data_IF_104547136392
#
_entry.id   IF_104547136392
#
_cell.length_a   1.000
_cell.length_b   1.000
_cell.length_c   1.000
_cell.angle_alpha   90.00
_cell.angle_beta   90.00
_cell.angle_gamma   90.00
#
_symmetry.space_group_name_H-M   'P 1'
#
loop_
_entity.id
_entity.type
_entity.pdbx_description
1 polymer ?
#
# COMPACT_ATOMS: atom_id res chain seq x y z
N UNK A 1 -58.59 -118.73 -9.66
CA UNK A 1 -58.47 -117.78 -11.29
C UNK A 1 -57.83 -116.62 -10.63
N UNK A 2 -57.69 -116.29 -8.97
CA UNK A 2 -57.20 -114.69 -9.07
C UNK A 2 -55.94 -114.43 -9.01
N UNK A 3 -54.84 -114.52 -9.71
CA UNK A 3 -53.54 -114.60 -10.06
C UNK A 3 -52.61 -114.11 -11.29
N UNK A 4 -54.21 -113.77 -11.69
CA UNK A 4 -53.59 -113.56 -13.22
C UNK A 4 -54.50 -112.55 -13.58
N UNK A 5 -55.58 -111.30 -12.68
CA UNK A 5 -56.10 -109.95 -12.92
C UNK A 5 -54.62 -109.27 -12.45
N UNK A 6 -54.22 -109.77 -11.55
CA UNK A 6 -53.79 -108.55 -10.44
C UNK A 6 -52.59 -108.33 -11.36
N UNK A 7 -52.03 -109.11 -12.15
CA UNK A 7 -50.69 -108.68 -12.51
C UNK A 7 -50.91 -108.15 -14.14
N UNK A 8 -52.12 -108.19 -14.99
CA UNK A 8 -52.58 -107.33 -16.04
C UNK A 8 -52.90 -106.01 -15.26
N UNK A 9 -53.74 -105.61 -14.25
CA UNK A 9 -53.61 -104.11 -13.84
C UNK A 9 -52.70 -103.90 -13.54
N UNK A 10 -51.37 -104.59 -12.81
CA UNK A 10 -49.89 -103.68 -12.35
C UNK A 10 -49.26 -103.04 -13.88
N UNK A 11 -49.68 -104.26 -14.78
CA UNK A 11 -48.82 -103.99 -16.57
C UNK A 11 -49.99 -102.89 -17.04
N UNK A 12 -51.09 -102.82 -16.86
CA UNK A 12 -51.69 -101.39 -17.45
C UNK A 12 -51.33 -100.34 -16.49
N UNK A 13 -51.31 -100.37 -14.94
CA UNK A 13 -50.83 -99.28 -14.51
C UNK A 13 -49.57 -98.54 -14.39
N UNK A 14 -48.43 -99.78 -14.80
CA UNK A 14 -47.25 -99.30 -15.10
C UNK A 14 -46.97 -98.96 -16.91
N UNK A 15 -47.82 -99.30 -17.68
CA UNK A 15 -48.05 -98.19 -18.60
C UNK A 15 -48.42 -97.45 -18.76
N UNK A 16 -49.24 -97.13 -17.61
CA UNK A 16 -50.11 -95.70 -17.28
C UNK A 16 -48.95 -94.65 -17.08
N UNK A 17 -48.13 -95.30 -15.99
CA UNK A 17 -47.05 -94.70 -15.27
C UNK A 17 -45.89 -94.28 -16.08
N UNK A 18 -45.69 -95.16 -17.06
CA UNK A 18 -44.69 -94.82 -17.82
C UNK A 18 -45.03 -93.82 -18.90
N UNK A 19 -46.57 -94.06 -19.36
CA UNK A 19 -47.26 -92.81 -20.10
C UNK A 19 -47.12 -91.63 -19.62
N UNK A 20 -47.28 -91.63 -18.21
CA UNK A 20 -47.42 -90.04 -17.73
C UNK A 20 -46.28 -90.01 -17.40
N UNK A 21 -45.01 -89.87 -16.96
CA UNK A 21 -43.33 -90.12 -17.43
C UNK A 21 -43.34 -89.47 -18.25
N UNK A 22 -43.52 -90.14 -19.29
CA UNK A 22 -42.93 -89.45 -20.84
C UNK A 22 -43.73 -88.78 -21.31
N UNK A 23 -44.91 -88.13 -20.82
CA UNK A 23 -45.90 -87.38 -21.52
C UNK A 23 -45.40 -86.03 -20.11
N UNK A 24 -44.61 -86.62 -19.05
CA UNK A 24 -44.07 -85.24 -18.11
C UNK A 24 -43.02 -84.56 -18.63
N UNK A 25 -42.35 -85.84 -19.31
CA UNK A 25 -40.70 -85.74 -20.13
C UNK A 25 -40.67 -84.78 -20.72
N UNK A 26 -42.33 -85.31 -22.48
CA UNK A 26 -42.31 -84.25 -23.37
C UNK A 26 -42.99 -83.29 -23.50
N UNK A 27 -44.00 -82.44 -22.64
CA UNK A 27 -43.52 -81.50 -22.68
C UNK A 27 -42.36 -80.58 -22.71
N UNK A 28 -42.17 -79.35 -23.63
CA UNK A 28 -40.90 -78.61 -23.77
C UNK A 28 -40.84 -77.69 -22.64
N UNK A 29 -40.59 -78.45 -21.61
CA UNK A 29 -39.82 -77.90 -20.29
C UNK A 29 -38.91 -78.15 -19.89
N UNK A 30 -37.69 -77.39 -20.00
CA UNK A 30 -36.41 -77.08 -19.57
C UNK A 30 -35.46 -78.57 -20.07
N UNK A 31 -35.15 -79.47 -20.85
CA UNK A 31 -33.97 -79.41 -21.46
C UNK A 31 -33.62 -77.62 -22.23
N UNK A 32 -33.00 -77.30 -21.36
CA UNK A 32 -32.32 -75.99 -21.43
C UNK A 32 -30.93 -76.34 -22.22
N UNK A 33 -30.58 -76.49 -23.43
CA UNK A 33 -29.25 -77.15 -23.72
C UNK A 33 -27.92 -76.69 -23.58
N UNK A 34 -27.34 -77.17 -22.98
CA UNK A 34 -26.18 -76.44 -22.29
C UNK A 34 -25.62 -75.31 -22.86
N UNK A 35 -25.74 -75.06 -23.99
CA UNK A 35 -25.50 -73.43 -25.06
C UNK A 35 -26.48 -72.47 -24.60
N UNK A 36 -27.79 -72.72 -23.75
CA UNK A 36 -28.31 -71.83 -23.93
C UNK A 36 -28.29 -71.27 -21.92
N UNK A 37 -27.67 -71.78 -21.17
CA UNK A 37 -27.36 -71.73 -19.82
C UNK A 37 -25.81 -71.02 -20.13
N UNK A 38 -25.00 -71.31 -21.23
CA UNK A 38 -23.73 -70.66 -21.07
C UNK A 38 -23.65 -68.99 -21.89
N UNK A 39 -25.38 -69.15 -22.60
CA UNK A 39 -25.27 -68.04 -23.13
C UNK A 39 -25.86 -67.25 -22.00
N UNK A 40 -27.06 -67.56 -20.48
CA UNK A 40 -27.30 -66.55 -19.96
C UNK A 40 -26.39 -66.41 -18.79
N UNK A 41 -25.49 -67.29 -18.39
CA UNK A 41 -24.58 -67.04 -17.49
C UNK A 41 -23.32 -65.86 -18.28
N UNK A 42 -23.01 -65.49 -19.72
CA UNK A 42 -22.46 -65.27 -20.00
C UNK A 42 -23.11 -63.23 -20.39
N UNK A 43 -24.66 -63.69 -20.25
CA UNK A 43 -24.97 -62.39 -20.41
C UNK A 43 -25.20 -62.01 -18.79
N UNK A 44 -25.22 -62.56 -18.12
CA UNK A 44 -25.39 -62.23 -16.31
C UNK A 44 -23.68 -61.93 -15.72
N UNK A 45 -22.61 -62.17 -16.61
CA UNK A 45 -21.27 -62.19 -16.38
C UNK A 45 -21.09 -60.52 -16.82
N UNK A 46 -21.47 -60.28 -18.12
CA UNK A 46 -21.44 -58.65 -18.80
C UNK A 46 -22.09 -58.04 -17.76
N UNK A 47 -23.56 -58.20 -17.72
CA UNK A 47 -24.56 -57.39 -16.81
C UNK A 47 -23.96 -57.11 -15.73
N UNK A 48 -23.15 -57.84 -14.82
CA UNK A 48 -22.30 -58.02 -13.86
C UNK A 48 -21.30 -56.64 -14.00
N UNK A 49 -20.27 -57.16 -14.91
CA UNK A 49 -19.62 -56.27 -15.60
C UNK A 49 -19.84 -54.42 -16.13
N UNK A 50 -20.78 -54.22 -16.45
CA UNK A 50 -21.51 -53.26 -16.58
C UNK A 50 -21.89 -52.55 -15.46
N UNK A 51 -22.56 -52.97 -14.24
CA UNK A 51 -22.91 -52.95 -12.87
C UNK A 51 -21.89 -52.75 -12.50
N UNK A 52 -20.48 -53.25 -12.63
CA UNK A 52 -19.46 -52.49 -11.59
C UNK A 52 -19.01 -51.37 -12.50
N UNK A 53 -18.70 -50.94 -13.57
CA UNK A 53 -18.58 -50.16 -14.05
C UNK A 53 -19.11 -48.81 -13.89
N UNK A 54 -20.51 -48.99 -13.94
CA UNK A 54 -21.58 -48.03 -13.36
C UNK A 54 -21.48 -47.39 -12.11
N UNK A 55 -21.17 -48.57 -11.11
CA UNK A 55 -20.73 -47.99 -10.01
C UNK A 55 -19.51 -47.30 -9.58
N UNK A 56 -18.55 -48.21 -10.82
CA UNK A 56 -16.44 -47.02 -10.67
C UNK A 56 -16.78 -45.67 -11.32
N UNK A 57 -18.25 -45.78 -12.15
CA UNK A 57 -18.39 -44.23 -12.43
C UNK A 57 -18.80 -43.45 -11.48
N UNK A 58 -20.29 -44.02 -10.49
CA UNK A 58 -20.72 -43.02 -9.59
C UNK A 58 -19.30 -42.63 -8.85
N UNK A 59 -18.77 -43.79 -8.34
CA UNK A 59 -17.89 -43.53 -7.01
C UNK A 59 -17.06 -42.26 -7.94
N UNK A 60 -16.34 -42.18 -8.92
CA UNK A 60 -15.51 -41.07 -9.49
C UNK A 60 -16.44 -39.59 -9.21
N UNK A 61 -17.81 -40.05 -10.26
CA UNK A 61 -18.86 -38.66 -10.08
C UNK A 61 -18.72 -38.28 -8.26
N UNK A 62 -19.32 -38.93 -7.49
CA UNK A 62 -19.57 -38.70 -6.28
C UNK A 62 -18.45 -37.77 -5.40
N UNK A 63 -16.70 -38.37 -5.51
CA UNK A 63 -15.14 -37.74 -5.60
C UNK A 63 -15.71 -36.39 -5.93
N UNK A 64 -15.97 -36.02 -7.19
CA UNK A 64 -15.75 -34.63 -7.78
C UNK A 64 -16.95 -33.76 -7.11
N UNK A 65 -17.90 -34.14 -6.93
CA UNK A 65 -18.92 -33.74 -6.12
C UNK A 65 -18.74 -33.38 -5.02
N UNK A 66 -17.75 -34.42 -3.93
CA UNK A 66 -17.07 -33.90 -2.58
C UNK A 66 -15.83 -33.06 -2.81
N UNK A 67 -14.81 -32.88 -3.76
CA UNK A 67 -13.80 -32.33 -4.10
C UNK A 67 -14.53 -30.73 -4.48
N UNK A 68 -15.71 -30.63 -5.41
CA UNK A 68 -16.21 -29.32 -5.82
C UNK A 68 -16.91 -28.40 -4.15
N UNK A 69 -17.36 -29.19 -3.37
CA UNK A 69 -17.95 -29.03 -2.34
C UNK A 69 -17.07 -28.44 -1.38
N UNK A 70 -15.98 -29.23 -1.01
CA UNK A 70 -15.17 -28.89 -0.29
C UNK A 70 -13.95 -27.93 -0.63
N UNK A 71 -14.09 -27.28 -1.97
CA UNK A 71 -13.48 -26.04 -2.74
C UNK A 71 -14.32 -24.78 -3.05
N UNK A 72 -15.58 -24.83 -2.57
CA UNK A 72 -16.98 -24.39 -2.29
C UNK A 72 -17.05 -23.42 -0.75
N UNK A 73 -16.40 -24.93 -0.03
CA UNK A 73 -16.86 -24.17 1.63
C UNK A 73 -15.53 -23.57 1.77
N UNK A 74 -14.35 -23.63 1.25
CA UNK A 74 -13.03 -23.04 1.54
C UNK A 74 -13.18 -21.55 0.79
N UNK A 75 -13.29 -21.47 -0.54
CA UNK A 75 -13.53 -20.34 -0.90
C UNK A 75 -14.93 -19.63 0.02
N UNK A 76 -15.46 -19.64 0.32
CA UNK A 76 -16.61 -19.09 1.24
C UNK A 76 -15.90 -18.97 2.12
N UNK A 77 -15.04 -20.25 3.32
CA UNK A 77 -14.45 -19.31 4.42
C UNK A 77 -13.43 -17.99 4.05
N UNK A 78 -12.53 -18.37 2.97
CA UNK A 78 -11.76 -17.38 2.41
C UNK A 78 -12.59 -15.94 1.96
N UNK A 79 -13.73 -15.69 1.49
CA UNK A 79 -14.57 -15.03 1.68
C UNK A 79 -14.67 -14.15 2.97
N UNK A 80 -15.01 -15.00 4.07
CA UNK A 80 -15.52 -14.17 5.21
C UNK A 80 -14.33 -13.42 5.81
N UNK A 81 -13.26 -14.79 5.49
CA UNK A 81 -11.75 -13.89 6.37
C UNK A 81 -11.33 -12.89 6.05
N UNK A 82 -11.29 -12.41 4.24
CA UNK A 82 -10.90 -11.74 3.50
C UNK A 82 -11.94 -10.49 4.14
N UNK A 83 -13.03 -10.56 3.98
CA UNK A 83 -14.02 -9.06 4.37
C UNK A 83 -13.98 -9.02 5.22
N UNK A 84 -13.99 -9.87 6.54
CA UNK A 84 -13.17 -9.20 7.71
C UNK A 84 -11.72 -8.65 7.72
N UNK A 85 -10.86 -9.04 7.07
CA UNK A 85 -9.95 -8.11 6.86
C UNK A 85 -9.64 -6.79 6.27
N UNK A 86 -10.66 -6.58 5.53
CA UNK A 86 -11.01 -5.12 4.96
C UNK A 86 -11.39 -4.30 5.65
N UNK A 87 -13.05 -4.91 6.54
CA UNK A 87 -13.16 -4.12 7.35
C UNK A 87 -12.05 -4.06 8.67
N UNK A 88 -11.28 -4.63 8.55
CA UNK A 88 -10.31 -4.30 10.22
C UNK A 88 -9.16 -2.95 9.54
N UNK A 89 -8.99 -3.49 8.17
CA UNK A 89 -7.83 -2.23 7.26
C UNK A 89 -8.82 -0.82 6.98
N UNK A 90 -10.32 -1.01 6.75
CA UNK A 90 -10.75 0.26 6.48
C UNK A 90 -10.90 1.19 7.77
N UNK A 91 -11.35 0.47 8.95
CA UNK A 91 -11.25 0.93 10.28
C UNK A 91 -10.10 1.70 10.28
N UNK A 92 -9.24 0.94 10.54
CA UNK A 92 -7.90 1.59 10.44
C UNK A 92 -7.67 2.90 9.75
N UNK A 93 -7.62 2.38 8.26
CA UNK A 93 -7.57 4.08 7.79
C UNK A 93 -8.46 4.84 7.96
N UNK A 94 -9.31 4.40 8.59
CA UNK A 94 -10.49 5.92 9.07
C UNK A 94 -9.81 6.60 10.15
N UNK A 95 -9.03 5.45 11.20
CA UNK A 95 -9.00 6.09 12.52
C UNK A 95 -7.70 6.99 12.21
N UNK A 96 -6.93 6.51 11.12
CA UNK A 96 -5.46 7.23 10.66
C UNK A 96 -6.01 8.62 10.14
N UNK A 97 -7.35 8.45 9.37
CA UNK A 97 -7.30 9.96 8.38
C UNK A 97 -8.30 10.84 9.89
N UNK A 98 -8.75 10.04 10.97
CA UNK A 98 -9.09 11.33 11.58
C UNK A 98 -7.98 11.71 12.77
N UNK A 99 -6.97 11.08 12.79
CA UNK A 99 -5.70 11.59 13.30
C UNK A 99 -4.60 12.58 12.85
N UNK A 100 -4.93 12.03 11.13
CA UNK A 100 -4.14 13.18 10.58
C UNK A 100 -5.03 14.41 10.65
N UNK A 101 -6.60 14.20 9.98
CA UNK A 101 -7.43 15.63 10.38
C UNK A 101 -7.01 16.41 11.37
N UNK A 102 -6.85 15.85 12.83
CA UNK A 102 -6.42 16.41 14.24
C UNK A 102 -5.37 17.00 14.03
N UNK A 103 -4.15 16.52 14.20
CA UNK A 103 -2.83 17.26 13.21
C UNK A 103 -2.92 18.25 12.28
N UNK A 104 -4.08 18.41 11.13
CA UNK A 104 -3.57 19.32 10.18
C UNK A 104 -4.47 20.48 11.25
N UNK A 105 -5.47 20.10 11.67
CA UNK A 105 -6.12 21.13 12.25
C UNK A 105 -5.43 22.15 13.61
N UNK A 106 -4.89 21.13 14.39
CA UNK A 106 -3.38 22.11 15.47
C UNK A 106 -2.51 22.50 14.27
N UNK A 107 -1.39 21.92 13.31
CA UNK A 107 -0.99 22.90 12.94
C UNK A 107 -1.67 23.95 12.01
N UNK A 108 -2.70 24.07 11.35
CA UNK A 108 -3.23 25.73 11.40
C UNK A 108 -3.56 26.40 12.26
N UNK A 109 -3.64 25.86 13.63
CA UNK A 109 -4.30 27.00 14.91
C UNK A 109 -3.14 27.25 14.98
N UNK A 110 -1.65 26.76 14.77
CA UNK A 110 -0.16 26.90 15.38
C UNK A 110 0.11 28.10 14.31
N UNK A 111 -0.66 28.20 12.60
CA UNK A 111 0.22 28.36 11.74
C UNK A 111 -0.82 30.00 12.29
N UNK A 112 -2.35 30.13 12.18
CA UNK A 112 -2.71 31.25 12.83
C UNK A 112 -2.09 31.89 13.61
N UNK A 113 -2.10 30.67 15.18
CA UNK A 113 -0.77 31.63 16.27
C UNK A 113 0.65 32.15 15.44
N UNK A 114 0.76 32.04 15.27
CA UNK A 114 2.41 32.72 14.49
C UNK A 114 2.31 33.59 13.30
N UNK A 115 1.17 33.38 12.85
CA UNK A 115 0.76 34.80 11.75
C UNK A 115 0.32 35.99 12.95
N UNK A 116 -0.21 35.93 13.84
CA UNK A 116 -0.71 36.48 14.37
C UNK A 116 0.10 37.19 15.69
N UNK A 117 1.30 36.43 16.24
CA UNK A 117 2.66 37.07 16.61
C UNK A 117 3.18 37.73 16.05
N UNK A 118 3.32 37.42 14.19
CA UNK A 118 4.41 38.36 13.55
C UNK A 118 3.64 39.37 12.89
N UNK A 119 2.53 39.58 12.99
CA UNK A 119 2.22 40.48 12.88
C UNK A 119 1.96 41.88 13.78
N UNK A 120 1.87 41.36 15.20
CA UNK A 120 2.43 42.25 16.35
C UNK A 120 3.71 42.58 16.30
N UNK A 121 4.50 41.89 16.10
CA UNK A 121 5.91 41.57 15.60
C UNK A 121 6.11 43.32 14.74
N UNK A 122 5.84 42.99 13.53
CA UNK A 122 6.20 43.60 12.86
C UNK A 122 5.03 45.27 13.07
N UNK A 123 4.03 45.04 13.96
CA UNK A 123 3.69 46.79 13.97
C UNK A 123 4.68 47.32 15.06
N UNK A 124 4.55 46.59 15.89
CA UNK A 124 5.92 47.00 17.02
C UNK A 124 7.02 47.34 16.42
N UNK A 125 7.84 46.70 15.12
CA UNK A 125 9.00 47.18 14.49
C UNK A 125 8.40 48.56 14.49
N UNK A 126 7.53 48.67 12.97
CA UNK A 126 6.94 50.02 12.58
C UNK A 126 7.12 51.28 13.40
N UNK A 127 6.18 50.92 14.70
CA UNK A 127 6.72 52.42 15.54
C UNK A 127 7.45 52.72 15.82
N UNK A 128 8.73 51.57 16.48
CA UNK A 128 10.00 51.72 16.89
C UNK A 128 10.87 52.32 15.73
N UNK A 129 11.05 51.78 14.42
CA UNK A 129 11.34 52.56 13.72
C UNK A 129 10.79 54.15 13.35
N UNK A 130 9.14 54.24 13.51
CA UNK A 130 9.04 55.56 13.51
C UNK A 130 9.56 56.31 14.46
N UNK A 131 9.41 56.10 15.65
CA UNK A 131 10.10 56.39 17.01
C UNK A 131 11.85 57.35 16.86
N UNK A 132 12.04 55.98 16.16
CA UNK A 132 13.68 56.43 16.04
C UNK A 132 14.11 57.28 14.77
N UNK A 133 13.22 57.48 13.60
CA UNK A 133 13.19 58.82 12.62
C UNK A 133 12.57 59.86 13.57
N UNK A 134 11.78 59.54 14.60
CA UNK A 134 11.43 61.36 15.05
C UNK A 134 12.61 61.59 16.17
N UNK A 135 12.97 60.60 16.15
CA UNK A 135 14.27 61.19 17.61
C UNK A 135 15.63 61.10 17.11
N UNK A 136 16.12 61.32 15.61
CA UNK A 136 16.79 61.36 14.91
C UNK A 136 16.85 62.82 14.26
N UNK A 137 15.54 63.15 13.73
CA UNK A 137 14.96 64.64 13.31
C UNK A 137 15.11 65.60 14.28
N UNK A 138 14.96 65.20 15.80
CA UNK A 138 15.00 66.04 16.79
C UNK A 138 16.35 66.17 17.04
N UNK A 139 17.49 65.08 17.27
CA UNK A 139 18.83 65.49 17.44
C UNK A 139 19.28 66.57 16.59
N UNK A 140 19.19 65.95 15.12
CA UNK A 140 19.79 66.98 14.13
C UNK A 140 19.42 68.12 14.27
N UNK A 141 18.21 68.56 14.80
CA UNK A 141 17.64 70.03 14.95
C UNK A 141 18.39 70.81 16.05
N UNK A 142 18.60 69.95 17.36
CA UNK A 142 19.52 70.48 18.24
C UNK A 142 20.68 70.56 17.67
N UNK A 143 21.44 69.75 17.18
CA UNK A 143 22.54 69.61 16.72
C UNK A 143 22.87 71.36 15.72
N UNK A 144 22.05 71.77 15.42
CA UNK A 144 21.68 72.79 14.35
C UNK A 144 21.79 73.57 14.92
N UNK A 145 20.41 73.93 16.21
CA UNK A 145 20.61 74.97 17.03
C UNK A 145 21.78 75.50 17.80
N UNK A 146 22.86 74.41 18.13
CA UNK A 146 23.74 74.31 18.84
C UNK A 146 24.56 74.71 17.74
N UNK A 147 25.10 74.47 16.61
CA UNK A 147 25.79 75.33 15.88
C UNK A 147 25.63 76.48 15.65
N UNK A 148 24.40 76.92 15.22
CA UNK A 148 23.81 78.37 14.60
C UNK A 148 24.27 79.14 16.19
N UNK A 149 23.78 78.97 17.47
CA UNK A 149 24.20 79.61 18.59
C UNK A 149 25.75 79.63 18.86
N UNK A 150 26.65 78.62 18.22
CA UNK A 150 28.14 78.95 18.41
C UNK A 150 28.86 80.24 17.33
N UNK A 151 28.23 80.06 16.17
CA UNK A 151 28.44 80.92 14.93
C UNK A 151 27.93 82.16 15.02
N UNK A 152 26.86 82.25 15.61
CA UNK A 152 25.96 83.70 16.62
C UNK A 152 26.72 84.02 17.76
N UNK A 153 27.68 83.24 18.55
CA UNK A 153 28.44 83.85 19.39
C UNK A 153 29.29 84.23 18.79
N UNK A 154 29.99 83.80 17.95
CA UNK A 154 31.42 83.85 16.94
C UNK A 154 31.48 84.92 16.84
N UNK A 155 30.00 85.24 15.80
CA UNK A 155 30.13 87.03 15.08
C UNK A 155 29.66 88.14 16.76
N UNK A 156 29.42 87.94 17.66
CA UNK A 156 29.27 88.79 18.61
C UNK A 156 30.48 89.11 19.73
N UNK A 157 32.20 87.96 19.62
CA UNK A 157 32.75 88.20 19.97
C UNK A 157 34.27 87.80 19.22
N UNK A 158 34.47 88.96 18.36
CA UNK A 158 35.73 89.24 17.67
C UNK A 158 36.38 90.05 19.24
N UNK A 159 36.94 89.09 20.02
CA UNK A 159 37.88 89.51 20.76
C UNK A 159 38.78 88.69 21.66
N UNK A 160 39.61 88.10 21.19
CA UNK A 160 41.20 87.97 22.12
C UNK A 160 40.98 86.81 23.04
N UNK A 161 42.37 85.69 22.68
CA UNK A 161 42.98 85.21 23.35
C UNK A 161 42.89 83.80 24.50
N UNK A 162 43.20 83.25 24.30
CA UNK A 162 43.59 82.09 25.39
C UNK A 162 45.37 82.33 26.23
N UNK A 163 45.29 81.87 27.48
CA UNK A 163 45.30 80.76 27.96
C UNK A 163 45.39 80.31 28.91
N UNK A 164 44.96 78.56 29.46
CA UNK A 164 45.71 77.64 30.38
C UNK A 164 46.26 78.09 31.98
N UNK A 165 45.22 77.48 32.55
CA UNK A 165 45.68 76.44 33.99
C UNK A 165 44.41 76.42 34.74
N UNK A 166 44.86 74.93 35.63
CA UNK A 166 44.20 74.08 36.19
C UNK A 166 44.84 74.41 38.11
N UNK A 167 44.14 74.46 39.10
CA UNK A 167 44.05 73.16 39.51
C UNK A 167 42.33 73.09 40.14
N UNK A 168 41.65 71.33 40.50
CA UNK A 168 42.23 70.76 41.80
C UNK A 168 40.48 71.25 42.66
N UNK A 169 39.77 70.35 43.77
CA UNK A 169 39.62 69.26 42.99
C UNK A 169 38.21 68.82 43.91
N UNK A 170 37.32 67.50 43.53
CA UNK A 170 37.98 66.52 43.81
C UNK A 170 36.08 65.62 43.78
N UNK A 171 36.92 64.24 43.91
CA UNK A 171 35.96 62.54 43.97
C UNK A 171 34.86 62.19 43.29
N UNK A 172 35.73 61.42 42.40
CA UNK A 172 35.09 59.94 42.33
C UNK A 172 35.54 58.92 41.00
N UNK A 173 36.76 57.84 41.06
CA UNK A 173 36.55 57.08 40.40
C UNK A 173 35.36 55.76 40.46
N UNK A 174 35.82 54.62 39.59
CA UNK A 174 36.14 54.51 39.00
C UNK A 174 35.54 54.06 37.58
N UNK A 175 36.03 53.84 36.64
CA UNK A 175 36.10 52.94 35.05
C UNK A 175 35.00 52.61 34.69
N UNK A 176 34.90 53.13 33.23
CA UNK A 176 34.35 52.25 31.85
C UNK A 176 35.45 51.45 32.08
N UNK A 177 35.04 50.24 31.06
CA UNK A 177 35.37 50.06 29.67
C UNK A 177 34.26 49.48 28.54
N UNK A 178 33.95 50.35 27.55
CA UNK A 178 33.71 49.41 26.10
C UNK A 178 35.20 48.83 25.73
N UNK A 179 34.89 47.82 24.86
CA UNK A 179 35.62 47.55 23.68
C UNK A 179 35.97 45.71 23.59
N UNK A 180 35.42 44.98 22.83
CA UNK A 180 36.04 44.48 21.75
C UNK A 180 36.56 42.80 21.86
N UNK A 181 36.36 41.47 22.05
CA UNK A 181 37.01 40.35 21.77
C UNK A 181 36.16 39.24 20.88
N UNK A 182 36.74 39.87 19.60
CA UNK A 182 36.48 38.43 18.77
C UNK A 182 36.96 37.34 19.31
N UNK A 183 35.99 35.64 19.39
CA UNK A 183 36.76 34.44 19.69
C UNK A 183 36.10 33.93 18.51
N UNK A 184 36.87 33.31 17.53
CA UNK A 184 36.50 32.84 16.11
C UNK A 184 35.73 31.20 16.45
N UNK A 185 35.11 30.55 15.45
CA UNK A 185 34.98 29.21 15.41
C UNK A 185 33.54 28.26 15.78
N UNK A 186 33.12 27.79 15.00
CA UNK A 186 32.78 27.19 13.54
C UNK A 186 31.64 27.26 12.91
N UNK A 187 31.51 28.12 11.90
CA UNK A 187 30.15 27.93 10.83
C UNK A 187 30.02 26.70 10.92
N UNK A 188 28.61 25.84 10.99
CA UNK A 188 27.94 24.87 10.93
C UNK A 188 27.23 24.85 9.91
N UNK A 189 27.03 24.34 8.84
CA UNK A 189 26.59 24.67 7.44
C UNK A 189 24.98 24.27 7.55
N UNK A 190 24.30 25.48 7.62
CA UNK A 190 22.90 25.33 7.29
C UNK A 190 22.06 24.52 6.87
N UNK A 191 21.36 23.20 6.88
CA UNK A 191 20.87 22.58 6.55
C UNK A 191 19.80 23.32 5.36
N UNK A 192 20.49 22.88 4.04
CA UNK A 192 19.61 23.49 2.98
C UNK A 192 17.73 21.74 3.45
N UNK A 193 16.83 23.23 2.87
CA UNK A 193 15.89 23.66 2.88
C UNK A 193 15.07 22.54 1.83
N UNK A 194 15.11 21.07 2.24
CA UNK A 194 14.61 20.01 1.55
C UNK A 194 13.22 20.33 1.48
N UNK A 195 12.68 20.53 0.16
CA UNK A 195 11.64 20.45 -0.67
C UNK A 195 10.34 20.08 0.37
N UNK A 196 9.64 20.00 1.11
CA UNK A 196 8.45 19.31 1.35
C UNK A 196 7.77 18.52 0.72
N UNK A 197 7.64 17.48 0.99
CA UNK A 197 6.84 16.43 0.59
C UNK A 197 5.52 16.83 -0.28
N UNK A 198 5.52 17.55 -1.70
CA UNK A 198 4.62 17.66 -2.06
C UNK A 198 3.75 16.27 -1.94
N UNK A 199 2.42 16.05 -2.13
CA UNK A 199 1.47 14.71 -2.06
C UNK A 199 1.09 14.75 -3.36
N UNK A 200 1.12 13.42 -4.09
CA UNK A 200 1.04 13.21 -5.50
C UNK A 200 -0.50 13.27 -5.88
N UNK A 201 -1.19 13.98 -6.23
CA UNK A 201 -2.44 14.23 -6.56
C UNK A 201 -2.93 12.51 -7.60
N UNK A 202 -3.34 12.14 -7.13
CA UNK A 202 -4.05 10.71 -7.97
C UNK A 202 -4.75 11.85 -9.17
N UNK A 203 -4.11 11.21 -9.85
CA UNK A 203 -4.54 12.15 -11.57
C UNK A 203 -3.38 11.26 -12.66
N UNK A 204 -3.74 10.18 -12.97
CA UNK A 204 -2.91 9.39 -14.05
C UNK A 204 -1.36 10.13 -14.43
N UNK A 205 -0.93 10.53 -13.71
CA UNK A 205 0.96 11.09 -13.97
C UNK A 205 1.73 10.12 -14.40
N UNK A 206 2.31 9.74 -15.04
CA UNK A 206 3.11 8.87 -15.51
C UNK A 206 4.27 9.29 -14.61
N UNK A 207 4.93 7.87 -14.09
CA UNK A 207 5.89 8.50 -12.83
C UNK A 207 7.24 8.65 -13.82
N UNK A 208 8.00 9.52 -13.78
CA UNK A 208 9.53 9.55 -14.45
C UNK A 208 10.08 9.14 -13.97
N UNK A 209 10.86 8.15 -14.68
CA UNK A 209 11.78 7.28 -14.31
C UNK A 209 13.39 7.78 -13.49
N UNK A 210 13.03 9.09 -14.15
CA UNK A 210 14.78 9.57 -13.92
C UNK A 210 14.28 10.83 -12.23
N UNK A 211 13.24 11.03 -11.97
CA UNK A 211 12.81 11.79 -10.83
C UNK A 211 12.45 11.21 -9.84
N UNK A 212 11.51 10.16 -10.29
CA UNK A 212 11.12 9.25 -9.30
C UNK A 212 12.06 9.06 -8.10
N UNK A 213 11.51 8.92 -6.89
CA UNK A 213 12.09 8.32 -5.48
C UNK A 213 11.92 7.50 -5.20
N UNK A 214 12.75 6.22 -4.79
CA UNK A 214 12.59 4.83 -4.50
C UNK A 214 11.32 4.46 -3.96
N UNK A 215 10.90 5.40 -2.96
CA UNK A 215 9.42 4.98 -2.74
C UNK A 215 8.11 5.10 -3.70
N UNK A 216 8.13 6.41 -4.73
CA UNK A 216 7.31 6.41 -5.42
C UNK A 216 7.71 4.95 -6.67
N UNK A 217 8.70 4.43 -6.91
CA UNK A 217 8.60 3.17 -7.66
C UNK A 217 8.04 2.40 -7.26
N UNK A 218 7.98 1.63 -5.75
CA UNK A 218 7.44 0.88 -5.04
C UNK A 218 6.37 0.99 -5.04
N UNK A 219 5.54 2.20 -4.58
CA UNK A 219 4.34 2.38 -4.49
C UNK A 219 3.53 2.48 -5.89
N UNK A 220 4.00 2.91 -6.59
CA UNK A 220 3.14 3.50 -8.10
C UNK A 220 3.39 2.04 -8.91
N UNK A 221 4.44 1.69 -8.71
CA UNK A 221 5.36 0.53 -10.33
C UNK A 221 4.70 -0.56 -9.65
N UNK A 222 4.43 -0.96 -7.94
CA UNK A 222 4.59 -2.20 -7.64
C UNK A 222 6.01 -2.66 -7.65
N UNK A 223 7.30 -2.23 -8.04
CA UNK A 223 8.56 -2.73 -7.90
C UNK A 223 9.18 -3.25 -6.51
N UNK A 224 9.81 -4.18 -6.61
CA UNK A 224 10.53 -4.73 -5.37
C UNK A 224 11.45 -3.23 -4.59
N UNK A 225 11.77 -3.40 -3.42
CA UNK A 225 12.96 -2.15 -3.44
C UNK A 225 14.08 -2.35 -3.91
N UNK A 226 14.74 -3.56 -3.84
CA UNK A 226 16.10 -3.68 -4.73
C UNK A 226 16.10 -3.33 -6.19
N UNK A 227 14.81 -3.45 -6.76
CA UNK A 227 14.77 -2.97 -8.45
C UNK A 227 14.64 -1.98 -8.22
N UNK A 228 13.79 -1.19 -7.07
CA UNK A 228 13.66 0.53 -7.73
C UNK A 228 15.13 0.92 -6.99
N UNK A 229 15.88 0.53 -6.25
CA UNK A 229 17.07 0.82 -6.08
C UNK A 229 18.08 1.41 -7.31
N UNK A 230 18.43 -0.03 -7.80
CA UNK A 230 18.81 -0.17 -9.01
C UNK A 230 18.01 0.52 -10.01
N UNK A 231 16.62 0.67 -10.30
CA UNK A 231 16.81 1.98 -11.17
C UNK A 231 16.99 3.29 -11.01
N UNK A 232 17.24 3.54 -9.68
CA UNK A 232 17.80 4.73 -8.97
C UNK A 232 19.53 5.40 -9.42
N UNK A 233 19.68 3.94 -8.85
CA UNK A 233 21.15 4.28 -9.27
C UNK A 233 21.93 4.30 -11.19
N UNK A 234 21.22 3.86 -11.54
CA UNK A 234 21.61 3.54 -13.09
C UNK A 234 20.86 5.03 -14.13
N UNK A 235 20.97 5.81 -13.06
CA UNK A 235 20.50 7.39 -13.78
C UNK A 235 21.43 8.06 -14.51
N UNK A 236 21.27 8.48 -16.00
CA UNK A 236 19.77 9.00 -16.46
C UNK A 236 19.72 8.10 -17.52
N UNK A 237 18.13 7.62 -17.80
CA UNK A 237 17.26 6.87 -18.79
C UNK A 237 17.09 7.72 -19.55
N UNK A 238 17.32 7.62 -21.21
CA UNK A 238 16.90 8.51 -21.91
C UNK A 238 15.66 8.34 -22.71
N UNK A 239 15.19 6.71 -22.89
CA UNK A 239 13.97 6.46 -23.14
C UNK A 239 13.42 5.08 -22.05
N UNK A 240 12.39 5.24 -22.10
CA UNK A 240 11.59 3.80 -21.06
C UNK A 240 12.17 2.53 -21.67
N UNK A 241 12.43 2.19 -22.98
CA UNK A 241 13.10 0.98 -22.78
C UNK A 241 14.65 0.57 -22.27
N UNK A 242 15.48 1.87 -21.63
CA UNK A 242 16.43 1.66 -21.30
C UNK A 242 16.75 0.75 -19.88
N UNK A 243 15.86 0.71 -19.44
CA UNK A 243 15.17 0.01 -18.11
C UNK A 243 15.64 -1.54 -18.36
N UNK A 244 14.67 -2.09 -19.70
CA UNK A 244 15.43 -3.45 -20.15
C UNK A 244 16.58 -3.72 -20.39
N UNK A 245 17.35 -2.49 -21.37
CA UNK A 245 18.43 -2.80 -22.29
C UNK A 245 19.71 -2.49 -21.12
N UNK A 246 19.30 -1.72 -20.26
CA UNK A 246 20.48 -2.01 -19.32
C UNK A 246 20.22 -3.20 -17.90
N UNK A 247 19.46 -4.11 -18.35
CA UNK A 247 19.08 -5.57 -17.24
C UNK A 247 18.61 -4.81 -15.67
N UNK A 248 18.26 -3.74 -15.96
CA UNK A 248 18.02 -3.26 -14.61
C UNK A 248 16.25 -3.69 -14.25
N UNK A 249 15.37 -4.14 -14.97
CA UNK A 249 14.41 -4.67 -14.86
C UNK A 249 14.03 -5.84 -15.59
N UNK A 250 13.34 -7.04 -16.17
CA UNK A 250 13.21 -8.17 -16.42
C UNK A 250 12.28 -7.49 -17.44
N UNK A 251 12.03 -8.00 -18.94
CA UNK A 251 11.21 -7.21 -20.06
C UNK A 251 9.36 -7.86 -19.50
N UNK A 252 9.59 -8.90 -18.76
CA UNK A 252 8.10 -9.25 -18.00
C UNK A 252 7.64 -7.64 -17.54
N UNK A 253 7.97 -7.74 -16.12
CA UNK A 253 8.01 -6.74 -15.23
C UNK A 253 7.65 -5.33 -15.60
N UNK A 254 9.11 -5.28 -17.28
CA UNK A 254 8.87 -3.90 -17.86
C UNK A 254 7.61 -3.43 -18.92
N UNK A 255 7.12 -4.75 -19.16
CA UNK A 255 5.54 -4.82 -20.03
C UNK A 255 4.31 -4.35 -19.04
N UNK A 256 4.15 -4.56 -17.64
CA UNK A 256 3.50 -4.23 -16.90
C UNK A 256 3.34 -3.17 -16.50
N UNK A 257 4.64 -1.88 -16.44
CA UNK A 257 5.00 -0.87 -16.09
C UNK A 257 5.07 0.29 -17.04
N UNK A 258 5.21 -0.19 -18.16
CA UNK A 258 5.91 0.43 -19.48
C UNK A 258 4.58 1.67 -19.63
N UNK A 259 3.36 1.36 -19.37
CA UNK A 259 2.32 2.60 -19.64
C UNK A 259 2.44 3.87 -18.49
N UNK A 260 2.38 3.30 -17.44
CA UNK A 260 2.68 3.90 -16.05
C UNK A 260 3.83 4.51 -15.89
N UNK A 261 4.85 4.67 -17.05
CA UNK A 261 6.07 4.97 -16.76
C UNK A 261 6.61 6.04 -17.96
N UNK A 262 7.33 7.18 -17.65
CA UNK A 262 7.88 8.62 -18.53
C UNK A 262 9.32 8.55 -18.67
N UNK A 263 10.26 8.69 -19.57
CA UNK A 263 11.95 9.14 -19.23
C UNK A 263 11.68 10.38 -20.35
N UNK A 264 11.35 11.59 -19.21
CA UNK A 264 11.83 12.71 -19.34
C UNK A 264 13.16 13.07 -18.98
N UNK A 265 13.85 14.13 -19.41
CA UNK A 265 15.05 14.53 -18.56
C UNK A 265 14.83 15.46 -17.90
#
# INVERSE_FOLDING_TARGET
MNRSIGRDEEDIMNRWVVISVVLLMGLPGCMVSKSKYEASVADMESAKAELEKSRMHQEALEEQIRNLKGLNEKVSTDLETMTTEVQRIKEGRKNEHTLLETRERELDQEKEQLTSKLRVVVDQYQKVKAQNKALKETVLRYQKELKDTRESSIGSAAGVMKPSEKPDMSKSEPASPVTSGATASPKPPAPKIVSSPTLPKIGGDLVNINKAPVSDLVLALGLTREVAEEVVANRPYRLRGELVAKNVIPKTTFDEIKDRITASP
#
